data_IF_620362018461
#
_entry.id   IF_620362018461
#
_cell.length_a   1.000
_cell.length_b   1.000
_cell.length_c   1.000
_cell.angle_alpha   90.00
_cell.angle_beta   90.00
_cell.angle_gamma   90.00
#
_symmetry.space_group_name_H-M   'P 1'
#
loop_
_entity.id
_entity.type
_entity.pdbx_description
1 polymer ?
#
# COMPACT_ATOMS: atom_id res chain seq x y z
N UNK A 1 33.51 5.74 35.68
CA UNK A 1 31.90 6.73 35.95
C UNK A 1 31.89 7.74 35.29
N UNK A 2 32.54 8.36 34.71
CA UNK A 2 32.16 9.38 34.09
C UNK A 2 31.75 8.84 32.36
N UNK A 3 32.18 7.76 31.66
CA UNK A 3 32.33 7.35 30.36
C UNK A 3 30.87 6.97 30.49
N UNK A 4 30.20 5.83 31.29
CA UNK A 4 28.87 5.57 31.10
C UNK A 4 27.26 7.06 31.29
N UNK A 5 28.26 7.94 31.80
CA UNK A 5 27.17 8.64 32.17
C UNK A 5 26.85 9.63 30.82
N UNK A 6 27.58 10.01 30.39
CA UNK A 6 27.85 10.34 28.65
C UNK A 6 27.20 9.35 28.06
N UNK A 7 26.87 8.25 27.68
CA UNK A 7 26.30 7.04 26.53
C UNK A 7 24.83 7.53 27.08
N UNK A 8 24.35 7.62 28.76
CA UNK A 8 22.93 7.70 29.30
C UNK A 8 22.70 9.36 28.51
N UNK A 9 23.50 10.33 29.38
CA UNK A 9 22.86 11.53 27.99
C UNK A 9 22.62 11.46 26.44
N UNK A 10 23.40 10.53 25.70
CA UNK A 10 23.06 10.46 24.85
C UNK A 10 22.17 9.84 23.94
N UNK A 11 21.89 8.74 24.93
CA UNK A 11 20.22 7.67 24.68
C UNK A 11 19.41 8.76 25.16
N UNK A 12 19.10 9.56 26.01
CA UNK A 12 17.85 10.03 26.41
C UNK A 12 18.13 11.43 25.32
N UNK A 13 18.99 12.30 24.46
CA UNK A 13 19.17 13.16 23.55
C UNK A 13 18.62 11.87 22.45
N UNK A 14 18.93 10.90 22.08
CA UNK A 14 18.24 10.17 20.72
C UNK A 14 17.23 9.83 20.92
N UNK A 15 16.42 9.46 22.34
CA UNK A 15 14.58 9.44 22.16
C UNK A 15 13.82 10.34 22.20
N UNK A 16 14.92 11.82 22.44
CA UNK A 16 14.14 13.22 22.74
C UNK A 16 13.66 13.58 21.29
N UNK A 17 14.89 13.60 20.25
CA UNK A 17 15.16 13.82 18.88
C UNK A 17 13.81 12.79 18.06
N UNK A 18 14.06 11.41 18.33
CA UNK A 18 13.20 10.61 17.87
C UNK A 18 11.72 11.09 17.97
N UNK A 19 11.26 11.52 19.10
CA UNK A 19 9.73 11.82 19.48
C UNK A 19 9.67 12.90 19.20
N UNK A 20 10.72 13.82 19.06
CA UNK A 20 10.90 15.29 18.27
C UNK A 20 10.48 15.02 16.29
N UNK A 21 10.50 14.10 15.58
CA UNK A 21 10.29 13.58 14.52
C UNK A 21 9.10 13.27 14.13
N UNK A 22 9.10 12.46 15.47
CA UNK A 22 7.90 11.36 15.62
C UNK A 22 6.23 12.56 15.70
N UNK A 23 6.40 13.54 16.19
CA UNK A 23 5.29 14.90 16.57
C UNK A 23 6.29 16.09 15.19
N UNK A 24 6.65 15.96 14.42
CA UNK A 24 7.27 16.49 13.15
C UNK A 24 5.98 15.50 11.96
N UNK A 25 6.23 14.60 11.61
CA UNK A 25 5.83 13.83 10.85
C UNK A 25 4.37 13.16 10.90
N UNK A 26 3.47 13.57 12.35
CA UNK A 26 2.45 13.34 12.67
C UNK A 26 1.83 15.03 12.31
N UNK A 27 2.47 15.84 12.10
CA UNK A 27 1.87 17.20 11.86
C UNK A 27 1.54 17.12 10.38
N UNK A 28 3.30 16.80 9.49
CA UNK A 28 3.28 16.48 7.71
C UNK A 28 1.93 15.73 7.46
N UNK A 29 1.34 14.14 8.07
CA UNK A 29 0.23 13.79 8.29
C UNK A 29 -1.21 14.40 8.49
N UNK A 30 -1.03 15.25 9.23
CA UNK A 30 -2.20 15.73 9.18
C UNK A 30 -2.71 16.72 8.64
N UNK A 31 -1.94 17.43 7.71
CA UNK A 31 -1.56 18.43 7.01
C UNK A 31 -1.96 18.16 5.31
N UNK A 32 -1.37 16.94 5.22
CA UNK A 32 -1.71 16.05 4.18
C UNK A 32 -3.58 15.18 3.94
N UNK A 33 -3.55 15.26 4.94
CA UNK A 33 -5.17 14.18 5.37
C UNK A 33 -6.25 15.74 5.17
N UNK A 34 -5.95 16.90 5.81
CA UNK A 34 -6.81 18.01 5.55
C UNK A 34 -6.59 18.80 3.76
N UNK A 35 -5.80 18.37 3.58
CA UNK A 35 -5.53 19.07 1.99
C UNK A 35 -6.05 17.59 1.24
N UNK A 36 -6.12 16.73 1.98
CA UNK A 36 -7.05 15.48 0.72
C UNK A 36 -8.32 15.78 0.64
N UNK A 37 -9.03 15.80 1.95
CA UNK A 37 -10.22 16.11 2.03
C UNK A 37 -10.96 17.17 2.04
N UNK A 38 -10.24 18.42 1.63
CA UNK A 38 -10.62 19.69 1.16
C UNK A 38 -10.84 19.37 -0.74
N UNK A 39 -9.54 18.81 -0.90
CA UNK A 39 -9.59 18.48 -2.61
C UNK A 39 -11.14 18.00 -3.09
N UNK A 40 -11.21 16.47 -2.35
CA UNK A 40 -12.34 15.98 -2.13
C UNK A 40 -13.63 16.59 -2.24
N UNK A 41 -13.82 17.20 -1.49
CA UNK A 41 -14.89 18.15 -1.14
C UNK A 41 -15.19 19.28 -2.45
N UNK A 42 -13.89 20.30 -2.34
CA UNK A 42 -14.41 20.76 -3.55
C UNK A 42 -14.24 20.46 -5.02
N UNK A 43 -13.61 19.26 -5.49
CA UNK A 43 -13.91 18.75 -6.60
C UNK A 43 -15.08 18.08 -6.40
N UNK A 44 -16.16 17.62 -5.40
CA UNK A 44 -17.29 16.54 -5.18
C UNK A 44 -18.29 17.06 -6.38
N UNK A 45 -18.45 18.36 -6.68
CA UNK A 45 -19.47 19.11 -7.80
C UNK A 45 -19.35 18.82 -9.17
N UNK A 46 -18.13 19.34 -9.19
CA UNK A 46 -17.77 19.04 -10.53
C UNK A 46 -17.73 17.60 -11.22
N UNK A 47 -17.29 16.68 -10.23
CA UNK A 47 -16.87 14.55 -10.32
C UNK A 47 -18.48 14.65 -10.56
N UNK A 48 -19.85 14.93 -9.52
CA UNK A 48 -21.15 14.81 -9.80
C UNK A 48 -21.62 15.27 -11.40
N UNK A 49 -21.09 16.82 -11.58
CA UNK A 49 -21.81 17.00 -12.57
C UNK A 49 -21.25 16.08 -13.74
N UNK A 50 -20.11 15.86 -14.16
CA UNK A 50 -19.26 14.79 -15.00
C UNK A 50 -20.39 13.56 -15.15
N UNK A 51 -20.22 12.54 -13.92
CA UNK A 51 -21.23 11.97 -14.07
C UNK A 51 -22.70 11.98 -14.46
N UNK A 52 -23.19 12.98 -14.09
CA UNK A 52 -24.67 13.24 -15.03
C UNK A 52 -24.64 13.50 -16.15
N UNK A 53 -23.52 14.28 -16.20
CA UNK A 53 -23.37 14.41 -18.19
C UNK A 53 -22.75 12.85 -19.02
N UNK A 54 -22.25 12.56 -18.53
CA UNK A 54 -21.93 11.31 -18.71
C UNK A 54 -23.37 9.88 -18.89
N UNK A 55 -23.98 10.36 -17.55
CA UNK A 55 -25.00 9.54 -17.64
C UNK A 55 -26.08 10.01 -18.93
N UNK A 56 -26.21 11.37 -19.13
CA UNK A 56 -27.60 12.01 -20.15
C UNK A 56 -26.98 11.08 -21.46
N UNK A 57 -25.33 11.62 -21.87
CA UNK A 57 -24.78 10.59 -23.13
C UNK A 57 -25.18 9.46 -23.23
N UNK A 58 -25.12 8.82 -22.05
CA UNK A 58 -25.39 7.15 -22.15
C UNK A 58 -26.88 7.22 -22.16
N UNK A 59 -27.81 7.72 -22.08
CA UNK A 59 -28.92 7.18 -22.20
C UNK A 59 -29.52 7.36 -23.94
N UNK A 60 -29.14 8.92 -24.00
CA UNK A 60 -29.39 9.02 -25.31
C UNK A 60 -28.32 7.98 -26.55
N UNK A 61 -27.46 7.28 -25.71
CA UNK A 61 -26.49 6.16 -26.92
C UNK A 61 -27.36 4.99 -26.89
N UNK A 62 -28.50 4.80 -25.71
CA UNK A 62 -29.12 3.72 -25.35
C UNK A 62 -30.20 3.47 -25.91
N UNK A 63 -31.22 4.59 -26.35
CA UNK A 63 -32.39 5.19 -26.73
C UNK A 63 -32.17 5.41 -28.49
N UNK A 64 -31.22 5.41 -28.49
CA UNK A 64 -30.66 5.27 -30.46
C UNK A 64 -29.81 4.78 -30.61
N UNK A 65 -29.71 3.74 -30.20
CA UNK A 65 -28.63 2.61 -30.49
C UNK A 65 -28.43 1.70 -31.83
N UNK A 66 -29.69 1.28 -32.08
CA UNK A 66 -29.67 1.15 -33.16
C UNK A 66 -29.48 1.82 -34.73
N UNK A 67 -29.81 3.64 -34.55
CA UNK A 67 -29.35 4.45 -34.98
C UNK A 67 -27.80 4.82 -35.41
N UNK A 68 -27.43 5.24 -34.40
CA UNK A 68 -26.36 5.46 -34.17
C UNK A 68 -24.97 4.77 -34.43
N UNK A 69 -25.30 3.27 -33.79
CA UNK A 69 -24.53 2.53 -34.05
C UNK A 69 -24.48 1.22 -35.07
N UNK A 70 -24.91 1.52 -35.89
CA UNK A 70 -25.05 0.63 -37.31
C UNK A 70 -23.65 0.00 -37.58
N UNK A 71 -22.86 0.64 -38.16
CA UNK A 71 -21.70 0.43 -39.02
C UNK A 71 -20.33 0.51 -37.87
N UNK A 72 -20.50 1.22 -36.77
CA UNK A 72 -19.45 1.28 -35.81
C UNK A 72 -20.02 1.44 -34.82
N UNK A 73 -18.80 1.42 -33.48
CA UNK A 73 -19.34 1.33 -32.15
C UNK A 73 -18.79 2.26 -31.43
N UNK A 74 -18.61 3.59 -32.10
CA UNK A 74 -17.91 4.76 -31.68
C UNK A 74 -18.62 5.74 -32.50
N UNK A 75 -18.50 6.62 -31.61
CA UNK A 75 -18.86 8.07 -32.42
C UNK A 75 -17.75 8.99 -31.98
N UNK A 76 -17.64 9.66 -32.93
CA UNK A 76 -16.27 10.88 -32.50
C UNK A 76 -17.01 12.48 -32.90
N UNK A 77 -17.14 12.84 -31.74
CA UNK A 77 -17.78 14.63 -32.55
C UNK A 77 -16.58 15.49 -31.81
N UNK A 78 -16.58 16.78 -31.78
CA UNK A 78 -15.48 17.95 -31.83
C UNK A 78 -14.57 17.75 -30.42
N UNK A 79 -15.46 17.61 -29.33
CA UNK A 79 -15.23 17.69 -28.12
C UNK A 79 -14.79 16.22 -27.33
N UNK A 80 -14.52 14.83 -28.24
CA UNK A 80 -14.72 13.99 -28.25
C UNK A 80 -15.31 12.44 -28.33
N UNK A 81 -15.40 11.38 -28.33
CA UNK A 81 -15.77 10.13 -28.57
C UNK A 81 -16.86 9.07 -27.26
N UNK A 82 -17.97 8.96 -27.90
CA UNK A 82 -18.69 7.57 -26.60
C UNK A 82 -18.92 6.56 -27.79
N UNK A 83 -19.60 5.59 -26.91
CA UNK A 83 -19.59 4.66 -27.92
C UNK A 83 -19.74 3.25 -26.79
N UNK A 84 -19.84 2.12 -27.30
CA UNK A 84 -20.25 0.66 -26.70
C UNK A 84 -18.99 -0.39 -26.78
N UNK A 85 -18.07 -0.26 -26.21
CA UNK A 85 -17.39 -1.34 -25.91
C UNK A 85 -17.40 -2.59 -25.36
N UNK A 86 -17.31 -3.67 -26.28
CA UNK A 86 -17.36 -5.22 -25.15
C UNK A 86 -15.87 -5.65 -24.22
N UNK A 87 -15.79 -5.00 -23.32
CA UNK A 87 -14.76 -5.52 -22.31
C UNK A 87 -15.06 -7.10 -21.60
N UNK A 88 -13.90 -8.53 -21.60
CA UNK A 88 -13.94 -9.53 -20.82
C UNK A 88 -13.56 -9.23 -19.32
N UNK A 89 -13.63 -9.90 -18.41
CA UNK A 89 -13.75 -9.61 -17.06
C UNK A 89 -13.46 -11.18 -16.76
N UNK A 90 -12.89 -11.60 -16.16
CA UNK A 90 -12.10 -12.82 -15.14
C UNK A 90 -12.79 -12.76 -13.89
N UNK A 91 -13.46 -13.06 -13.07
CA UNK A 91 -13.95 -13.07 -11.86
C UNK A 91 -13.77 -14.26 -11.21
N UNK A 92 -12.57 -13.87 -10.28
CA UNK A 92 -12.44 -15.41 -9.35
C UNK A 92 -12.87 -15.60 -8.03
N UNK A 93 -13.43 -16.41 -7.64
CA UNK A 93 -13.38 -17.11 -6.24
C UNK A 93 -12.46 -17.59 -5.17
N UNK A 94 -12.43 -17.77 -4.05
CA UNK A 94 -11.26 -18.43 -2.75
C UNK A 94 -11.15 -19.79 -3.35
N UNK A 95 -12.31 -19.99 -4.12
CA UNK A 95 -11.89 -21.77 -4.32
C UNK A 95 -11.45 -22.09 -5.71
N UNK A 96 -11.54 -21.16 -6.65
CA UNK A 96 -10.77 -21.01 -8.02
C UNK A 96 -9.35 -21.51 -8.27
N UNK A 97 -8.45 -21.39 -7.00
CA UNK A 97 -7.09 -21.75 -7.26
C UNK A 97 -7.30 -23.56 -6.91
N UNK A 98 -7.73 -24.03 -5.70
CA UNK A 98 -7.93 -24.96 -5.57
C UNK A 98 -8.72 -26.15 -6.78
N UNK A 99 -9.75 -25.54 -7.17
CA UNK A 99 -10.44 -26.29 -8.60
C UNK A 99 -9.59 -26.44 -10.10
N UNK A 100 -8.26 -25.52 -10.05
CA UNK A 100 -7.44 -25.21 -11.14
C UNK A 100 -6.59 -26.46 -10.77
N UNK A 101 -6.24 -26.34 -9.44
CA UNK A 101 -5.21 -27.48 -8.90
C UNK A 101 -5.65 -28.98 -9.39
N UNK A 102 -7.44 -29.10 -8.78
CA UNK A 102 -7.97 -30.47 -8.89
C UNK A 102 -7.81 -30.85 -10.25
N UNK A 103 -7.86 -29.93 -10.92
CA UNK A 103 -8.11 -29.80 -12.90
C UNK A 103 -6.38 -30.42 -13.62
N UNK A 104 -5.82 -29.96 -12.52
CA UNK A 104 -4.37 -30.05 -13.76
C UNK A 104 -3.85 -29.06 -14.00
N UNK A 105 -4.98 -27.94 -14.08
CA UNK A 105 -4.83 -26.90 -15.38
C UNK A 105 -3.99 -25.77 -13.92
N UNK A 106 -2.13 -26.21 -14.02
CA UNK A 106 -1.50 -25.76 -13.32
C UNK A 106 -0.49 -24.60 -14.20
N UNK A 107 -0.64 -24.97 -15.53
CA UNK A 107 -0.54 -23.08 -16.10
C UNK A 107 -1.03 -21.93 -16.08
N UNK A 108 -1.95 -21.86 -15.38
CA UNK A 108 -2.91 -20.87 -15.06
C UNK A 108 -2.68 -20.22 -13.70
N UNK A 109 -1.95 -20.67 -12.72
CA UNK A 109 -1.53 -20.23 -11.53
C UNK A 109 -0.26 -19.98 -11.48
N UNK A 110 0.49 -19.26 -10.95
CA UNK A 110 1.56 -18.93 -10.04
C UNK A 110 1.70 -19.40 -8.58
N UNK A 111 2.25 -20.37 -8.12
CA UNK A 111 2.55 -20.96 -6.84
C UNK A 111 4.10 -19.73 -6.88
N UNK A 112 4.02 -18.78 -5.55
CA UNK A 112 5.06 -18.06 -5.22
C UNK A 112 5.34 -18.61 -4.09
N UNK A 113 6.28 -19.64 -4.34
CA UNK A 113 6.83 -20.38 -3.22
C UNK A 113 8.49 -19.09 -2.92
N UNK A 114 8.19 -19.17 -1.26
CA UNK A 114 8.95 -17.70 -0.62
C UNK A 114 9.73 -18.85 0.19
N UNK A 115 11.08 -19.17 0.23
CA UNK A 115 11.76 -19.70 1.82
C UNK A 115 11.66 -19.20 2.79
N UNK A 116 11.01 -20.11 3.80
CA UNK A 116 10.68 -19.54 4.54
C UNK A 116 11.56 -19.40 5.86
N UNK A 117 12.30 -18.23 6.37
CA UNK A 117 13.60 -17.54 6.59
C UNK A 117 13.78 -18.01 8.44
N UNK A 118 12.56 -18.25 8.69
CA UNK A 118 12.24 -18.06 9.90
C UNK A 118 12.66 -19.70 10.69
N UNK A 119 12.37 -20.22 9.90
CA UNK A 119 12.33 -21.86 9.90
C UNK A 119 13.39 -22.34 9.53
N UNK A 120 14.32 -22.04 8.62
CA UNK A 120 15.37 -22.12 7.68
C UNK A 120 16.46 -21.74 8.87
N UNK A 121 16.20 -20.47 9.70
CA UNK A 121 16.97 -20.32 10.45
C UNK A 121 17.25 -21.35 11.62
N UNK A 122 16.31 -22.20 12.22
CA UNK A 122 16.48 -23.37 12.99
C UNK A 122 17.24 -24.45 12.37
N UNK A 123 17.58 -24.74 10.87
CA UNK A 123 18.49 -25.67 10.29
C UNK A 123 19.85 -25.42 10.42
N UNK A 124 20.72 -26.69 10.94
CA UNK A 124 22.01 -26.56 10.61
C UNK A 124 22.68 -26.17 9.68
N UNK A 125 23.88 -25.86 9.33
CA UNK A 125 24.79 -24.95 8.37
C UNK A 125 25.20 -25.71 7.27
N UNK A 126 24.82 -27.06 7.75
CA UNK A 126 25.10 -28.14 6.67
C UNK A 126 23.85 -28.26 5.86
N UNK A 127 22.70 -28.28 6.47
CA UNK A 127 21.43 -28.59 5.74
C UNK A 127 21.28 -26.99 5.13
N UNK A 128 21.79 -25.81 5.49
CA UNK A 128 21.45 -24.83 4.87
C UNK A 128 22.44 -24.82 3.62
N UNK A 129 23.24 -25.16 3.86
CA UNK A 129 24.75 -25.62 2.63
C UNK A 129 23.74 -26.52 1.44
N UNK A 130 22.95 -27.11 1.77
CA UNK A 130 23.00 -28.32 1.13
C UNK A 130 21.39 -27.37 0.14
N UNK A 131 20.92 -26.30 -0.17
CA UNK A 131 20.59 -25.23 -0.36
C UNK A 131 20.62 -24.07 -0.81
N UNK A 132 22.00 -23.64 -1.06
CA UNK A 132 22.18 -22.80 -1.42
C UNK A 132 22.00 -21.38 -0.32
N UNK A 133 21.68 -21.90 0.89
CA UNK A 133 22.02 -20.78 1.98
C UNK A 133 23.06 -20.65 3.08
N UNK A 134 23.28 -19.52 3.59
CA UNK A 134 24.54 -19.17 4.19
C UNK A 134 23.95 -18.33 5.60
N UNK A 135 23.98 -18.88 6.90
CA UNK A 135 24.01 -18.04 7.74
C UNK A 135 25.46 -17.17 7.81
N UNK A 136 25.12 -15.70 7.87
CA UNK A 136 25.72 -14.45 8.11
C UNK A 136 25.60 -14.09 9.08
N UNK A 137 26.25 -14.33 10.23
CA UNK A 137 26.65 -13.73 11.55
C UNK A 137 27.48 -12.65 11.28
N UNK A 138 26.73 -11.49 11.83
CA UNK A 138 27.54 -9.95 11.99
C UNK A 138 26.99 -9.19 13.29
N UNK A 139 28.37 -9.44 13.96
CA UNK A 139 28.40 -8.38 15.11
C UNK A 139 28.63 -6.88 14.92
N UNK A 140 27.45 -6.41 15.07
CA UNK A 140 27.65 -4.48 14.86
C UNK A 140 27.10 -4.03 16.00
N UNK A 141 27.51 -2.91 16.18
CA UNK A 141 26.97 -1.60 17.00
C UNK A 141 26.05 -1.69 16.73
N UNK A 142 24.94 -1.27 17.82
CA UNK A 142 23.42 -0.75 18.20
C UNK A 142 23.45 -0.06 19.38
N UNK A 143 22.36 0.80 18.97
CA UNK A 143 22.19 1.88 20.22
C UNK A 143 20.42 1.98 19.93
N UNK A 144 19.68 2.00 20.67
CA UNK A 144 18.53 2.17 20.85
C UNK A 144 17.92 3.29 22.12
N UNK A 145 16.87 4.08 21.92
CA UNK A 145 16.65 5.02 23.24
C UNK A 145 15.36 4.21 23.44
N UNK A 146 15.42 4.07 24.77
CA UNK A 146 14.05 3.83 25.29
C UNK A 146 13.05 4.44 25.39
N UNK A 147 12.44 4.14 24.89
CA UNK A 147 11.01 5.47 24.18
C UNK A 147 10.16 5.43 25.91
N UNK A 148 9.68 4.27 26.17
CA UNK A 148 9.08 4.68 27.50
C UNK A 148 9.62 5.57 28.50
N UNK A 149 10.90 5.55 28.78
CA UNK A 149 11.21 5.86 30.00
C UNK A 149 11.46 7.70 29.19
N UNK A 150 11.91 7.88 28.01
CA UNK A 150 12.05 9.42 27.66
C UNK A 150 10.39 9.97 27.97
N UNK A 151 9.76 9.35 27.44
CA UNK A 151 7.98 9.49 27.76
C UNK A 151 7.67 10.07 28.91
N UNK A 152 7.98 8.75 30.02
CA UNK A 152 8.01 9.18 31.45
C UNK A 152 8.64 10.53 31.77
N UNK A 153 9.82 10.48 31.54
CA UNK A 153 10.89 11.99 31.99
C UNK A 153 9.96 13.49 31.33
N UNK A 154 9.54 13.22 29.96
CA UNK A 154 9.16 14.19 29.48
C UNK A 154 7.72 14.62 30.49
N UNK A 155 6.65 13.95 30.66
CA UNK A 155 5.62 13.58 31.12
C UNK A 155 6.02 14.68 32.95
N UNK A 156 6.85 14.12 33.49
CA UNK A 156 7.46 14.63 34.89
C UNK A 156 7.91 16.13 34.39
N UNK A 157 8.56 16.54 33.75
CA UNK A 157 8.67 17.37 33.19
C UNK A 157 7.82 18.21 33.21
N UNK A 158 6.93 18.54 32.52
CA UNK A 158 5.41 19.35 31.98
C UNK A 158 4.60 19.55 33.34
N UNK A 159 4.74 18.26 34.06
CA UNK A 159 3.83 18.63 35.37
C UNK A 159 4.94 19.61 36.91
#
# INVERSE_FOLDING_TARGET
MNRLRKSIAHLKTIGLLEHELDLIDAKSNKEISAIKEKAAKDGEGKRKQIAELAAKIGAFAEYNRDELFIDKKTIELTFGTFGFRKSTSIIKTKTTVGLLEKLGLTIIFDLKKEADKEKMAELDDETLAQVDAVRKVKDTFFCEANKEEVNRDLLKSAG
#
